data_IF_007915759784
#
_entry.id   IF_007915759784
#
_cell.length_a   1.000
_cell.length_b   1.000
_cell.length_c   1.000
_cell.angle_alpha   90.00
_cell.angle_beta   90.00
_cell.angle_gamma   90.00
#
_symmetry.space_group_name_H-M   'P 1'
#
loop_
_entity.id
_entity.type
_entity.pdbx_description
1 polymer ?
#
# COMPACT_ATOMS: atom_id res chain seq x y z
N UNK A 1 7.50 -17.80 3.02
CA UNK A 1 7.04 -16.81 2.41
C UNK A 1 7.83 -15.44 2.60
N UNK A 2 8.60 -14.65 1.38
CA UNK A 2 9.09 -13.80 1.78
C UNK A 2 8.34 -12.79 1.90
N UNK A 3 8.34 -12.01 2.97
CA UNK A 3 7.79 -10.39 3.09
C UNK A 3 8.12 -9.10 2.60
N UNK A 4 7.60 -9.08 1.75
CA UNK A 4 8.49 -7.92 0.75
C UNK A 4 8.25 -6.31 2.13
N UNK A 5 9.33 -5.84 2.12
CA UNK A 5 9.40 -4.88 3.08
C UNK A 5 10.23 -3.71 2.31
N UNK A 6 9.75 -2.83 2.89
CA UNK A 6 10.33 -1.27 2.10
C UNK A 6 12.16 -1.10 2.42
N UNK A 7 12.65 -1.50 3.21
CA UNK A 7 14.25 -1.49 3.31
C UNK A 7 14.65 -2.79 1.94
N UNK A 8 14.17 -4.05 1.62
CA UNK A 8 14.39 -4.46 0.66
C UNK A 8 14.22 -4.34 -0.65
N UNK A 9 12.94 -3.66 -1.22
CA UNK A 9 12.55 -2.98 -1.90
C UNK A 9 13.74 -1.58 -2.31
N UNK A 10 13.75 -0.70 -1.23
CA UNK A 10 14.69 0.23 -1.62
C UNK A 10 16.11 0.18 -1.18
N UNK A 11 16.76 -1.13 -1.09
CA UNK A 11 18.10 -1.76 -0.79
C UNK A 11 19.27 -0.72 -1.40
N UNK A 12 18.75 -0.14 -2.74
CA UNK A 12 19.82 -0.05 -3.77
C UNK A 12 19.84 1.78 -4.18
N UNK A 13 18.48 2.13 -3.02
CA UNK A 13 18.49 3.72 -3.89
C UNK A 13 18.87 4.50 -1.77
N UNK A 14 19.91 5.28 -1.63
CA UNK A 14 19.59 5.74 -0.52
C UNK A 14 18.77 6.76 -0.51
N UNK A 15 18.02 6.93 0.69
CA UNK A 15 17.24 8.01 0.98
C UNK A 15 17.58 8.72 2.28
N UNK A 16 18.45 8.37 3.01
CA UNK A 16 19.20 8.93 4.05
C UNK A 16 20.54 9.07 3.65
N UNK A 17 20.99 10.21 3.53
CA UNK A 17 22.44 10.48 3.11
C UNK A 17 22.88 10.79 5.03
N UNK A 18 22.46 11.46 5.94
CA UNK A 18 22.19 11.65 7.13
C UNK A 18 21.33 11.15 8.10
N UNK A 19 21.83 10.90 9.62
CA UNK A 19 20.66 10.51 10.60
C UNK A 19 20.67 11.89 11.56
N UNK A 20 19.75 12.52 11.59
CA UNK A 20 19.43 13.45 12.29
C UNK A 20 18.60 13.42 13.69
N UNK A 21 18.75 14.27 14.81
CA UNK A 21 17.74 14.27 15.99
C UNK A 21 15.78 14.17 15.10
N UNK A 22 15.90 14.86 14.22
CA UNK A 22 14.62 14.51 13.59
C UNK A 22 13.83 13.79 13.20
N UNK A 23 14.69 12.52 12.60
CA UNK A 23 14.39 11.19 12.11
C UNK A 23 14.32 10.17 13.74
N UNK A 24 15.24 10.46 14.84
CA UNK A 24 15.02 10.23 15.92
C UNK A 24 13.10 10.12 16.62
N UNK A 25 12.76 11.63 16.73
CA UNK A 25 11.63 11.84 16.39
C UNK A 25 10.46 11.46 15.85
N UNK A 26 10.86 11.08 14.70
CA UNK A 26 10.25 10.51 13.12
C UNK A 26 9.77 8.95 14.08
N UNK A 27 10.93 8.09 14.02
CA UNK A 27 10.28 7.01 14.78
C UNK A 27 9.81 6.88 15.98
N UNK A 28 9.91 7.55 17.15
CA UNK A 28 9.05 7.72 18.30
C UNK A 28 7.51 8.04 17.47
N UNK A 29 7.15 8.97 16.81
CA UNK A 29 6.30 9.75 16.68
C UNK A 29 5.06 8.55 16.00
N UNK A 30 5.97 7.76 14.62
CA UNK A 30 5.48 6.52 14.04
C UNK A 30 5.10 5.72 14.59
N UNK A 31 6.04 5.28 15.89
CA UNK A 31 5.42 3.99 17.06
C UNK A 31 4.71 4.53 17.31
N UNK A 32 4.52 5.62 18.26
CA UNK A 32 2.93 6.31 18.91
C UNK A 32 1.70 6.08 18.11
N UNK A 33 1.89 6.81 16.80
CA UNK A 33 0.68 6.15 15.91
C UNK A 33 0.15 4.91 15.55
N UNK A 34 1.36 3.64 15.58
CA UNK A 34 1.04 2.05 15.60
C UNK A 34 0.53 2.05 17.17
N UNK A 35 1.04 2.77 18.40
CA UNK A 35 0.90 2.12 19.23
C UNK A 35 -0.28 2.61 20.26
N UNK A 36 -0.66 3.73 19.85
CA UNK A 36 -1.96 4.03 20.75
C UNK A 36 -3.16 3.97 19.79
N UNK A 37 -2.93 4.09 18.50
CA UNK A 37 -4.27 3.86 17.73
C UNK A 37 -4.84 2.96 16.84
N UNK A 38 -3.55 2.27 16.51
CA UNK A 38 -3.86 1.08 15.87
C UNK A 38 -3.90 -0.36 17.22
N UNK A 39 -2.42 -0.58 17.54
CA UNK A 39 -2.90 -1.39 18.63
C UNK A 39 -2.46 -1.19 20.31
N UNK A 40 -3.47 -0.65 20.78
CA UNK A 40 -3.04 -0.35 22.28
C UNK A 40 -2.39 -1.85 22.85
N UNK A 41 -1.77 -1.85 23.02
CA UNK A 41 -0.93 -3.17 24.30
C UNK A 41 -1.38 -3.15 25.46
N UNK A 42 -2.08 -2.15 25.51
CA UNK A 42 -3.03 -2.21 27.27
C UNK A 42 -4.31 -1.28 27.12
N UNK A 43 -5.15 -1.72 28.05
CA UNK A 43 -6.39 -1.27 28.16
C UNK A 43 -6.10 0.20 29.19
N UNK A 44 -7.16 0.85 29.42
CA UNK A 44 -7.41 2.12 30.55
C UNK A 44 -7.20 1.76 31.62
N UNK A 45 -7.20 0.65 31.80
CA UNK A 45 -6.98 0.49 33.46
C UNK A 45 -5.14 -0.81 33.80
N UNK A 46 -4.43 -0.23 32.31
CA UNK A 46 -3.67 -1.10 32.09
C UNK A 46 -3.18 -2.73 31.99
N UNK A 47 -4.16 -3.40 31.91
CA UNK A 47 -4.20 -4.68 31.72
C UNK A 47 -3.97 -4.82 30.58
N UNK A 48 -3.04 -5.93 29.76
CA UNK A 48 -2.54 -6.43 28.58
C UNK A 48 -3.73 -6.47 27.43
N UNK A 49 -3.87 -5.96 26.28
CA UNK A 49 -4.79 -6.62 25.18
C UNK A 49 -4.03 -7.78 24.82
N UNK A 50 -4.34 -9.12 25.05
CA UNK A 50 -4.01 -10.10 24.61
C UNK A 50 -4.07 -10.25 22.87
N UNK A 51 -5.28 -9.87 21.90
CA UNK A 51 -5.18 -9.69 20.69
C UNK A 51 -4.54 -8.49 20.01
N UNK A 52 -3.84 -7.43 20.74
CA UNK A 52 -3.42 -6.63 20.28
C UNK A 52 -1.52 -6.65 20.42
N UNK A 53 -1.47 -7.81 21.89
CA UNK A 53 -0.04 -8.21 21.78
C UNK A 53 0.46 -9.48 20.65
N UNK A 54 -1.15 -10.38 20.00
CA UNK A 54 -0.69 -10.80 19.06
C UNK A 54 -0.08 -10.14 17.92
N UNK A 55 -0.45 -9.13 17.63
CA UNK A 55 -0.39 -8.17 16.38
C UNK A 55 1.25 -7.90 16.54
N UNK A 56 1.63 -7.22 17.63
CA UNK A 56 3.21 -6.90 17.82
C UNK A 56 4.49 -8.09 17.81
N UNK A 57 3.91 -9.50 18.17
CA UNK A 57 4.44 -10.55 18.29
C UNK A 57 4.62 -10.92 16.98
N UNK A 58 3.68 -11.15 16.17
CA UNK A 58 3.29 -10.86 14.39
C UNK A 58 4.82 -10.10 13.72
N UNK A 59 4.58 -8.88 13.90
CA UNK A 59 5.82 -7.67 13.27
C UNK A 59 6.96 -7.96 14.00
N UNK A 60 7.44 -8.19 14.90
CA UNK A 60 8.64 -8.93 15.56
C UNK A 60 8.70 -9.72 15.03
N UNK A 61 8.11 -10.91 14.47
CA UNK A 61 8.62 -12.58 13.89
C UNK A 61 8.57 -11.73 12.30
N UNK A 62 8.11 -11.33 11.61
CA UNK A 62 7.80 -10.98 10.29
C UNK A 62 9.08 -10.20 9.76
N UNK A 63 9.40 -8.91 10.55
CA UNK A 63 10.34 -7.83 10.42
C UNK A 63 11.62 -8.71 10.78
N UNK A 64 11.78 -9.46 12.12
CA UNK A 64 12.70 -9.83 11.86
C UNK A 64 13.67 -11.18 11.39
N UNK A 65 12.55 -12.11 10.88
CA UNK A 65 12.89 -12.94 9.83
C UNK A 65 13.58 -12.27 8.64
N UNK A 66 12.75 -11.23 7.99
CA UNK A 66 13.34 -10.23 6.62
C UNK A 66 15.11 -9.94 7.34
N UNK A 67 15.22 -9.23 8.46
CA UNK A 67 16.05 -8.80 8.66
C UNK A 67 17.19 -9.60 9.36
N UNK A 68 17.41 -11.08 9.31
CA UNK A 68 17.86 -12.12 9.59
C UNK A 68 18.20 -12.29 10.95
N UNK A 69 17.61 -11.81 11.88
CA UNK A 69 17.52 -11.23 13.37
C UNK A 69 16.29 -12.33 14.24
N UNK A 70 17.09 -12.56 15.28
CA UNK A 70 15.94 -13.56 15.94
C UNK A 70 14.84 -12.61 16.76
N UNK A 71 15.08 -11.61 16.98
CA UNK A 71 14.13 -10.50 17.41
C UNK A 71 14.24 -9.28 17.13
N UNK A 72 13.62 -8.37 16.85
CA UNK A 72 13.60 -6.91 16.82
C UNK A 72 14.68 -6.15 17.36
N UNK A 73 14.82 -6.85 18.59
CA UNK A 73 15.13 -6.47 20.44
C UNK A 73 15.45 -7.02 20.85
N UNK A 74 16.05 -6.39 21.87
CA UNK A 74 16.58 -7.83 23.65
C UNK A 74 15.05 -8.49 23.51
N UNK A 75 14.97 -9.28 24.26
CA UNK A 75 13.53 -9.96 24.92
C UNK A 75 13.93 -9.83 26.84
N UNK A 76 14.77 -9.51 27.05
CA UNK A 76 14.90 -9.69 28.46
C UNK A 76 15.51 -8.18 28.90
N UNK A 77 15.01 -7.50 30.18
CA UNK A 77 15.34 -6.19 30.44
C UNK A 77 15.84 -6.90 32.21
N UNK A 78 16.26 -6.14 32.78
CA UNK A 78 16.82 -5.94 34.11
C UNK A 78 17.88 -5.33 34.80
N UNK A 79 18.49 -5.35 35.99
CA UNK A 79 19.58 -4.16 36.33
C UNK A 79 19.75 -5.27 37.81
N UNK A 80 20.57 -5.26 37.96
CA UNK A 80 21.40 -6.52 39.48
C UNK A 80 20.71 -7.67 39.09
N UNK A 81 19.85 -8.59 39.84
CA UNK A 81 19.59 -10.12 40.06
C UNK A 81 18.20 -9.83 39.32
N UNK A 82 17.92 -9.10 39.04
CA UNK A 82 16.09 -9.34 38.48
C UNK A 82 16.33 -9.10 36.92
N UNK A 83 16.17 -10.35 36.25
CA UNK A 83 15.70 -10.21 34.70
C UNK A 83 14.33 -10.25 34.74
N UNK A 84 14.07 -9.60 33.62
CA UNK A 84 11.90 -10.06 33.43
C UNK A 84 12.34 -10.22 31.84
N UNK A 85 10.99 -10.98 30.91
CA UNK A 85 10.84 -10.96 29.93
C UNK A 85 10.24 -9.83 29.42
N UNK A 86 10.57 -9.20 27.95
CA UNK A 86 9.86 -8.06 27.81
C UNK A 86 8.70 -8.40 27.15
N UNK A 87 7.42 -7.98 26.81
CA UNK A 87 6.48 -8.04 26.08
C UNK A 87 6.92 -7.73 24.49
N UNK A 88 6.23 -8.20 23.52
CA UNK A 88 6.32 -8.19 22.20
C UNK A 88 5.98 -6.66 21.76
N UNK A 89 5.31 -5.80 22.49
CA UNK A 89 5.59 -4.21 22.65
C UNK A 89 6.53 -3.69 22.72
N UNK A 90 6.81 -3.97 24.12
CA UNK A 90 8.00 -3.36 24.25
C UNK A 90 9.50 -3.67 23.62
N UNK A 91 9.59 -4.97 23.02
CA UNK A 91 10.16 -5.29 21.69
C UNK A 91 10.47 -4.74 20.77
N UNK A 92 9.29 -4.24 20.11
CA UNK A 92 8.86 -3.28 19.31
C UNK A 92 9.25 -2.08 19.41
N UNK A 93 9.03 -1.54 20.65
CA UNK A 93 8.81 -0.11 20.99
C UNK A 93 11.30 0.10 20.93
N UNK A 94 11.68 -0.91 21.65
CA UNK A 94 12.83 -1.03 21.65
C UNK A 94 13.70 -0.72 20.61
N UNK A 95 13.09 -1.61 19.20
CA UNK A 95 13.88 -1.52 17.88
C UNK A 95 13.42 -0.02 17.40
N UNK A 96 12.11 0.57 17.42
CA UNK A 96 11.42 1.61 16.62
C UNK A 96 12.38 3.25 17.53
N UNK A 97 12.79 2.96 18.95
CA UNK A 97 12.37 4.29 19.73
C UNK A 97 14.11 4.01 20.09
N UNK A 98 15.12 3.26 19.63
CA UNK A 98 16.35 2.51 19.80
C UNK A 98 17.28 3.83 19.59
N UNK A 99 18.22 4.72 20.37
CA UNK A 99 19.04 5.76 19.40
C UNK A 99 20.25 5.22 18.39
N UNK A 100 20.06 6.11 18.06
CA UNK A 100 21.07 5.77 16.69
C UNK A 100 22.30 6.26 17.07
N UNK A 101 23.59 5.01 16.68
CA UNK A 101 24.83 4.92 17.17
C UNK A 101 25.58 4.83 15.75
N UNK A 102 26.27 5.89 15.53
CA UNK A 102 26.60 6.04 14.55
C UNK A 102 28.11 5.07 14.35
N UNK A 103 28.68 4.31 15.52
CA UNK A 103 29.44 3.83 15.39
C UNK A 103 29.24 2.29 14.78
N UNK A 104 28.25 1.73 14.50
CA UNK A 104 27.31 0.47 14.33
C UNK A 104 26.53 0.76 13.34
N UNK A 105 25.75 1.88 13.30
CA UNK A 105 24.44 2.04 12.50
C UNK A 105 24.77 3.02 11.25
N UNK A 106 24.56 2.47 10.37
CA UNK A 106 24.03 2.91 8.96
C UNK A 106 22.98 4.13 8.54
N UNK A 107 22.93 5.32 8.40
CA UNK A 107 21.99 6.09 8.59
C UNK A 107 20.45 5.84 7.43
N UNK A 108 20.72 4.70 6.71
CA UNK A 108 19.96 4.69 5.62
C UNK A 108 19.23 3.54 5.84
N UNK A 109 20.32 2.24 6.51
CA UNK A 109 19.24 1.16 6.50
C UNK A 109 18.80 1.28 7.46
N UNK A 110 19.54 1.94 8.91
CA UNK A 110 18.55 1.87 10.35
C UNK A 110 17.52 2.94 9.79
N UNK A 111 16.90 3.51 8.73
CA UNK A 111 15.84 4.09 9.09
C UNK A 111 14.72 3.31 8.02
N UNK A 112 15.67 2.72 7.32
CA UNK A 112 14.62 1.76 6.29
C UNK A 112 13.91 0.23 7.11
N UNK A 113 15.06 -0.02 7.89
CA UNK A 113 14.22 -1.03 8.98
C UNK A 113 13.31 -0.62 9.39
N UNK A 114 13.07 0.88 10.25
CA UNK A 114 12.00 1.35 10.95
C UNK A 114 11.05 1.51 9.90
N UNK A 115 11.15 2.02 8.47
CA UNK A 115 9.59 2.48 7.65
C UNK A 115 9.38 0.97 7.29
N UNK A 116 10.04 0.01 7.65
CA UNK A 116 9.49 -1.46 6.89
C UNK A 116 8.37 -2.07 7.86
N UNK A 117 8.87 -1.64 9.44
CA UNK A 117 8.03 -1.71 10.72
C UNK A 117 6.80 -1.23 10.42
N UNK A 118 6.48 0.01 10.21
CA UNK A 118 5.71 0.93 10.03
C UNK A 118 4.44 0.80 9.07
N UNK A 119 5.27 -0.17 7.38
CA UNK A 119 4.33 -0.50 6.51
C UNK A 119 3.66 -1.86 6.87
N UNK A 120 4.27 -2.55 7.65
CA UNK A 120 4.06 -4.03 8.30
C UNK A 120 2.64 -3.60 8.81
N UNK A 121 3.41 -2.59 9.75
CA UNK A 121 2.23 -2.52 10.84
C UNK A 121 0.73 -2.13 10.24
N UNK A 122 0.84 -0.73 9.08
CA UNK A 122 -0.71 -0.49 8.64
C UNK A 122 -0.87 -1.75 7.87
N UNK A 123 -0.12 -2.89 7.10
CA UNK A 123 -0.43 -3.66 6.46
C UNK A 123 -1.54 -5.10 7.27
N UNK A 124 -0.97 -5.23 8.53
CA UNK A 124 -1.17 -6.24 9.22
C UNK A 124 -2.61 -5.90 10.15
N UNK A 125 -3.00 -4.34 10.33
CA UNK A 125 -4.09 -3.78 10.41
C UNK A 125 -5.56 -3.55 9.50
N UNK A 126 -4.96 -3.33 8.24
CA UNK A 126 -5.72 -3.88 7.08
C UNK A 126 -6.28 -5.25 6.92
N UNK A 127 -5.51 -6.19 6.69
CA UNK A 127 -5.36 -7.34 6.76
C UNK A 127 -6.45 -7.63 8.17
N UNK A 128 -6.30 -7.44 9.06
CA UNK A 128 -7.12 -7.34 10.57
C UNK A 128 -8.68 -6.79 10.05
N UNK A 129 -8.99 -5.63 9.64
CA UNK A 129 -9.89 -5.10 9.38
C UNK A 129 -10.71 -5.77 8.11
N UNK A 130 -10.27 -6.33 7.14
CA UNK A 130 -10.82 -7.11 6.00
C UNK A 130 -11.17 -8.15 6.67
N UNK A 131 -10.22 -8.93 7.92
CA UNK A 131 -10.59 -10.03 7.83
C UNK A 131 -11.93 -9.99 8.48
N UNK A 132 -11.83 -9.15 9.67
CA UNK A 132 -13.14 -8.59 10.80
C UNK A 132 -14.55 -8.33 9.88
N UNK A 133 -14.15 -7.74 8.82
CA UNK A 133 -15.17 -6.99 7.87
C UNK A 133 -15.44 -8.53 6.85
N UNK A 134 -15.48 -9.66 7.17
CA UNK A 134 -15.25 -10.59 6.32
C UNK A 134 -16.98 -11.77 6.48
N UNK A 135 -17.66 -12.10 6.01
CA UNK A 135 -18.60 -13.12 6.27
C UNK A 135 -18.62 -14.66 7.30
N UNK A 136 -16.86 -14.74 7.19
CA UNK A 136 -16.57 -15.69 8.03
C UNK A 136 -16.69 -15.32 9.24
N UNK A 137 -16.33 -13.95 9.56
CA UNK A 137 -15.92 -13.40 11.11
C UNK A 137 -17.36 -13.28 11.34
N UNK A 138 -18.36 -12.85 10.70
CA UNK A 138 -19.73 -12.66 11.23
C UNK A 138 -20.21 -13.98 11.90
N UNK A 139 -19.86 -15.52 10.73
CA UNK A 139 -20.55 -16.10 11.54
C UNK A 139 -19.77 -16.88 12.85
N UNK A 140 -18.39 -16.81 12.91
CA UNK A 140 -18.05 -16.82 13.98
C UNK A 140 -18.24 -16.25 15.37
N UNK A 141 -18.53 -14.49 15.39
CA UNK A 141 -19.12 -13.85 16.35
C UNK A 141 -20.64 -13.97 16.63
N UNK A 142 -21.56 -14.55 15.48
CA UNK A 142 -22.92 -15.16 15.76
C UNK A 142 -22.37 -16.35 17.02
N UNK A 143 -21.94 -17.50 16.35
CA UNK A 143 -21.90 -18.97 17.16
C UNK A 143 -21.40 -18.41 18.30
N UNK A 144 -20.25 -17.36 18.60
CA UNK A 144 -19.59 -16.61 19.90
C UNK A 144 -21.00 -15.85 20.69
N UNK A 145 -21.79 -15.38 20.10
CA UNK A 145 -22.83 -15.01 20.86
C UNK A 145 -24.01 -15.07 21.14
N UNK A 146 -24.06 -16.62 20.95
CA UNK A 146 -25.25 -17.48 21.13
C UNK A 146 -25.05 -18.02 22.48
N UNK A 147 -23.88 -17.78 22.64
CA UNK A 147 -23.86 -18.58 24.14
C UNK A 147 -23.81 -17.39 25.23
N UNK A 148 -24.06 -16.11 25.14
CA UNK A 148 -24.11 -14.94 25.77
C UNK A 148 -25.64 -14.34 25.58
N UNK A 149 -26.78 -15.31 25.97
CA UNK A 149 -28.23 -14.77 25.48
C UNK A 149 -28.60 -13.78 27.39
N UNK A 150 -28.34 -12.63 27.05
CA UNK A 150 -28.52 -12.23 28.24
C UNK A 150 -28.87 -10.48 28.00
N UNK A 151 -28.50 -10.01 26.74
CA UNK A 151 -28.12 -8.92 26.36
C UNK A 151 -29.50 -7.81 25.75
N UNK A 152 -29.83 -6.93 26.46
CA UNK A 152 -30.80 -5.80 25.83
C UNK A 152 -30.77 -5.57 24.48
N UNK A 153 -31.96 -6.10 23.94
CA UNK A 153 -31.65 -5.85 22.02
C UNK A 153 -32.29 -3.96 21.67
N UNK A 154 -31.07 -3.30 21.16
CA UNK A 154 -31.21 -1.87 21.08
C UNK A 154 -31.63 -2.03 20.12
N UNK A 155 -32.47 -1.07 19.75
CA UNK A 155 -33.70 -1.43 18.34
C UNK A 155 -32.72 -0.88 17.15
N UNK A 156 -32.66 -1.36 16.41
CA UNK A 156 -31.84 -1.11 15.02
C UNK A 156 -31.69 -1.96 14.12
N UNK A 157 -31.51 -1.77 12.81
CA UNK A 157 -30.81 -3.09 11.65
C UNK A 157 -29.51 -3.47 12.14
N UNK A 158 -29.37 -4.50 12.38
CA UNK A 158 -28.22 -5.26 12.51
C UNK A 158 -27.15 -5.43 11.20
N UNK A 159 -27.98 -5.31 9.92
CA UNK A 159 -27.11 -4.81 8.98
C UNK A 159 -26.32 -3.52 9.12
N UNK A 160 -26.87 -2.40 9.86
CA UNK A 160 -26.65 -0.68 9.17
C UNK A 160 -25.72 -1.17 10.63
N UNK A 161 -25.69 -1.57 11.72
CA UNK A 161 -24.19 -1.77 12.86
C UNK A 161 -23.27 -2.30 12.43
N UNK A 162 -23.35 -2.97 11.13
CA UNK A 162 -22.40 -3.94 10.90
C UNK A 162 -21.76 -2.73 10.15
N UNK A 163 -22.19 -2.65 8.81
CA UNK A 163 -21.52 -1.44 8.01
C UNK A 163 -21.04 -0.05 9.23
N UNK A 164 -21.56 0.67 9.86
CA UNK A 164 -21.23 1.16 10.94
C UNK A 164 -19.63 0.75 11.22
N UNK A 165 -19.30 -0.65 12.14
CA UNK A 165 -18.61 -0.72 12.54
C UNK A 165 -17.36 -1.06 11.32
N UNK A 166 -17.42 -1.64 10.12
CA UNK A 166 -16.55 -1.78 9.53
C UNK A 166 -15.85 -0.56 9.04
N UNK A 167 -17.16 0.72 8.57
CA UNK A 167 -16.59 1.71 8.19
C UNK A 167 -15.75 2.83 9.17
N UNK A 168 -16.36 2.31 10.74
CA UNK A 168 -15.23 3.11 11.68
C UNK A 168 -14.07 2.60 11.90
N UNK A 169 -13.74 0.97 11.85
CA UNK A 169 -12.02 0.85 11.69
C UNK A 169 -11.38 0.84 10.36
N UNK A 170 -12.30 1.37 8.79
CA UNK A 170 -11.58 2.10 8.08
C UNK A 170 -11.34 3.32 8.03
N UNK A 171 -12.12 4.20 8.32
CA UNK A 171 -11.50 5.24 8.98
C UNK A 171 -10.67 5.58 10.38
N UNK A 172 -10.73 4.70 11.12
CA UNK A 172 -9.72 4.46 12.27
C UNK A 172 -7.84 4.60 11.23
N UNK A 173 -7.94 3.23 10.77
CA UNK A 173 -6.86 3.14 9.69
C UNK A 173 -7.06 4.25 8.66
N UNK A 174 -7.79 5.17 7.90
CA UNK A 174 -7.31 5.94 6.80
C UNK A 174 -7.07 6.88 7.95
N UNK A 175 -7.33 7.11 9.17
CA UNK A 175 -7.12 8.08 9.71
C UNK A 175 -5.83 8.53 10.31
N UNK A 176 -5.20 7.07 10.56
CA UNK A 176 -3.58 6.77 11.17
C UNK A 176 -2.63 6.71 9.62
N UNK A 177 -2.93 6.46 8.57
CA UNK A 177 -2.46 6.60 7.65
C UNK A 177 -1.90 7.83 6.87
N UNK A 178 -3.40 8.93 7.10
CA UNK A 178 -2.74 10.47 7.05
C UNK A 178 -2.04 10.95 8.14
N UNK A 179 -2.08 10.80 8.94
CA UNK A 179 -1.36 11.21 10.17
C UNK A 179 0.60 10.34 9.91
N UNK A 180 0.83 9.11 9.65
CA UNK A 180 1.71 9.12 9.27
C UNK A 180 2.36 9.18 7.70
N UNK A 181 1.16 10.05 6.84
CA UNK A 181 2.26 10.77 5.63
C UNK A 181 2.13 11.78 6.06
N UNK A 182 1.48 12.58 6.93
CA UNK A 182 1.42 14.36 7.73
C UNK A 182 3.12 14.09 8.44
N UNK A 183 3.28 13.01 8.90
CA UNK A 183 4.60 12.95 9.76
C UNK A 183 5.81 13.14 8.88
N UNK A 184 5.78 12.30 7.85
CA UNK A 184 6.89 11.94 6.85
C UNK A 184 7.05 13.37 6.27
N UNK A 185 5.94 14.01 5.47
CA UNK A 185 6.12 15.41 4.83
C UNK A 185 6.31 16.33 5.85
N UNK A 186 6.53 16.19 7.50
CA UNK A 186 6.61 17.09 8.39
C UNK A 186 8.19 17.00 8.68
N UNK A 187 9.04 15.89 8.52
CA UNK A 187 9.97 15.37 8.38
C UNK A 187 10.81 15.48 7.16
N UNK A 188 10.08 15.87 6.37
CA UNK A 188 10.63 16.50 4.84
C UNK A 188 11.39 15.59 4.30
N UNK A 189 10.86 13.97 4.62
CA UNK A 189 10.95 12.69 4.18
C UNK A 189 10.10 12.60 2.56
N UNK A 190 10.73 12.52 1.66
CA UNK A 190 9.69 11.83 0.16
C UNK A 190 8.94 10.86 0.36
N UNK A 191 8.23 10.71 1.39
CA UNK A 191 7.54 8.86 1.80
C UNK A 191 6.14 9.48 2.10
N UNK A 192 5.45 8.67 1.38
CA UNK A 192 4.02 8.20 1.75
C UNK A 192 3.82 7.05 1.68
N UNK A 193 2.70 6.81 2.27
CA UNK A 193 2.11 4.90 2.40
C UNK A 193 0.64 5.35 1.67
N UNK A 194 0.84 4.62 0.76
CA UNK A 194 -0.80 4.46 0.50
C UNK A 194 -0.79 2.75 -0.43
N UNK A 195 -1.93 2.14 -0.14
CA UNK A 195 -2.13 1.05 -0.86
C UNK A 195 -1.26 -0.41 -0.64
N UNK A 196 -1.16 -0.16 1.09
CA UNK A 196 -0.23 -1.53 1.61
C UNK A 196 1.43 -1.14 1.22
N UNK A 197 1.89 -0.02 0.42
CA UNK A 197 3.19 0.48 0.53
C UNK A 197 3.35 1.79 1.40
N UNK A 198 4.60 1.91 1.43
CA UNK A 198 5.32 2.93 1.68
C UNK A 198 6.43 3.45 0.13
N UNK A 199 6.00 4.22 -0.41
CA UNK A 199 6.79 4.68 -1.32
C UNK A 199 7.15 6.10 -1.59
N UNK A 200 8.19 5.94 -2.38
CA UNK A 200 9.04 7.56 -2.54
C UNK A 200 8.25 8.25 -3.34
N UNK A 201 7.61 9.17 -3.21
CA UNK A 201 6.77 10.42 -3.57
C UNK A 201 7.65 11.49 -3.52
N UNK A 202 7.60 12.42 -4.88
CA UNK A 202 8.39 13.59 -5.31
C UNK A 202 7.66 14.91 -5.15
N UNK A 203 6.22 14.61 -5.22
CA UNK A 203 5.43 15.52 -5.39
C UNK A 203 3.82 15.60 -5.13
N UNK A 204 3.25 16.33 -3.84
CA UNK A 204 2.36 16.61 -3.00
C UNK A 204 1.21 16.95 -3.94
N UNK A 205 1.08 17.41 -5.22
CA UNK A 205 -0.29 17.36 -5.80
C UNK A 205 -0.21 16.52 -6.58
N UNK A 206 0.68 15.64 -6.93
CA UNK A 206 0.58 14.43 -7.65
C UNK A 206 -0.25 13.13 -6.82
N UNK A 207 0.41 13.34 -5.65
CA UNK A 207 -0.05 12.20 -4.66
C UNK A 207 -1.11 12.57 -4.86
N UNK A 208 -1.79 13.69 -4.40
CA UNK A 208 -3.10 14.17 -3.83
C UNK A 208 -4.30 14.40 -4.69
N UNK A 209 -3.91 14.28 -6.06
CA UNK A 209 -4.93 14.94 -7.30
C UNK A 209 -4.61 13.44 -8.32
N UNK A 210 -3.75 12.80 -8.33
CA UNK A 210 -3.17 11.77 -9.32
C UNK A 210 -3.54 10.22 -8.24
N UNK A 211 -2.73 9.84 -7.25
CA UNK A 211 -2.04 8.89 -7.22
C UNK A 211 -3.15 8.56 -5.60
N UNK A 212 -3.50 9.22 -4.63
CA UNK A 212 -4.53 8.83 -4.17
C UNK A 212 -6.07 8.42 -4.53
N UNK A 213 -6.55 9.41 -5.12
CA UNK A 213 -7.96 9.02 -5.84
C UNK A 213 -8.16 7.81 -6.98
N UNK A 214 -6.56 7.74 -7.98
CA UNK A 214 -6.53 6.38 -8.20
C UNK A 214 -6.61 5.09 -7.49
N UNK A 215 -5.47 5.48 -6.22
CA UNK A 215 -5.51 3.89 -5.50
C UNK A 215 -6.72 3.63 -4.49
N UNK A 216 -7.62 4.47 -4.39
CA UNK A 216 -9.26 4.69 -4.01
C UNK A 216 -9.82 3.68 -4.79
N UNK A 217 -10.04 3.78 -5.99
CA UNK A 217 -10.09 3.47 -7.38
C UNK A 217 -10.17 2.24 -7.60
N UNK A 218 -8.79 1.80 -7.32
CA UNK A 218 -7.70 0.05 -7.91
C UNK A 218 -8.11 -0.21 -7.10
N UNK A 219 -8.56 -0.34 -5.28
CA UNK A 219 -8.62 -1.18 -4.19
C UNK A 219 -9.94 -2.20 -4.55
N UNK A 220 -10.73 -2.03 -5.30
CA UNK A 220 -12.27 -2.70 -5.25
C UNK A 220 -11.45 -3.94 -6.46
N UNK A 221 -11.62 -5.26 -5.80
CA UNK A 221 -11.17 -6.76 -6.31
C UNK A 221 -10.63 -6.85 -8.10
N UNK A 222 -11.70 -6.29 -8.44
CA UNK A 222 -11.89 -6.54 -9.69
C UNK A 222 -10.72 -5.56 -10.61
N UNK A 223 -9.95 -5.14 -9.88
CA UNK A 223 -8.63 -4.29 -10.41
C UNK A 223 -7.49 -4.34 -9.76
N UNK A 224 -7.68 -5.74 -9.13
CA UNK A 224 -6.69 -6.68 -8.81
C UNK A 224 -4.89 -6.19 -9.59
N UNK A 225 -5.06 -6.73 -11.02
CA UNK A 225 -3.88 -6.83 -11.95
C UNK A 225 -3.65 -5.31 -12.49
N UNK A 226 -4.88 -4.31 -12.27
CA UNK A 226 -3.88 -3.10 -12.40
C UNK A 226 -3.43 -2.63 -11.38
N UNK A 227 -3.94 -3.02 -9.92
CA UNK A 227 -3.30 -2.76 -8.76
C UNK A 227 -2.22 -3.15 -8.65
N UNK A 228 -1.50 -4.54 -8.85
CA UNK A 228 -0.14 -5.09 -8.81
C UNK A 228 0.71 -4.73 -9.95
N UNK A 229 0.15 -4.16 -10.93
CA UNK A 229 1.05 -3.54 -11.85
C UNK A 229 1.73 -2.29 -11.96
N UNK A 230 0.82 -1.86 -10.99
CA UNK A 230 1.14 -0.52 -11.04
C UNK A 230 1.84 0.39 -9.59
N UNK A 231 1.76 -0.90 -8.87
CA UNK A 231 2.77 -1.13 -7.66
C UNK A 231 4.02 -2.02 -7.94
N UNK A 232 4.18 -2.82 -9.05
CA UNK A 232 5.41 -3.53 -9.41
C UNK A 232 6.03 -2.38 -10.47
N UNK A 233 5.16 -1.07 -11.11
CA UNK A 233 5.96 -0.01 -12.01
C UNK A 233 6.74 0.70 -11.14
N UNK A 234 5.61 1.15 -10.06
CA UNK A 234 6.55 2.36 -8.92
C UNK A 234 7.67 1.69 -8.92
N UNK A 235 8.03 0.66 -7.87
CA UNK A 235 9.00 0.11 -7.22
C UNK A 235 10.17 -0.38 -8.07
N UNK A 236 9.77 -0.55 -9.56
CA UNK A 236 10.65 -0.54 -10.09
C UNK A 236 11.59 0.74 -10.60
N UNK A 237 10.57 2.21 -11.14
CA UNK A 237 10.91 3.16 -10.89
C UNK A 237 11.78 3.61 -10.07
N UNK A 238 11.37 3.46 -8.78
CA UNK A 238 11.89 3.86 -7.67
C UNK A 238 12.96 3.41 -7.36
N UNK A 239 13.53 1.93 -7.61
CA UNK A 239 14.83 0.90 -7.26
C UNK A 239 15.76 1.24 -8.26
N UNK A 240 15.44 1.86 -9.48
CA UNK A 240 15.67 1.66 -11.19
C UNK A 240 15.97 0.52 -11.44
N UNK A 241 15.03 -0.13 -11.64
CA UNK A 241 14.92 -1.44 -12.43
C UNK A 241 14.55 -1.40 -13.54
N UNK A 242 14.57 -2.64 -14.38
CA UNK A 242 14.06 -2.51 -16.25
C UNK A 242 13.02 -2.41 -16.04
N UNK A 243 12.56 -1.55 -17.00
CA UNK A 243 11.29 -1.05 -18.15
C UNK A 243 10.02 -0.94 -16.81
N UNK A 244 10.24 -0.17 -16.05
CA UNK A 244 8.38 0.47 -15.01
C UNK A 244 7.75 0.86 -15.86
N UNK A 245 7.43 1.63 -16.90
CA UNK A 245 6.39 2.12 -17.96
C UNK A 245 6.04 0.81 -18.61
N UNK A 246 6.43 -0.40 -18.89
CA UNK A 246 5.79 -1.05 -19.63
C UNK A 246 4.96 -2.12 -18.38
N UNK A 247 4.96 -1.99 -17.43
CA UNK A 247 4.22 -2.42 -16.03
C UNK A 247 2.68 -1.51 -15.70
N UNK A 248 2.89 0.29 -16.03
CA UNK A 248 2.00 0.95 -16.20
C UNK A 248 1.49 1.24 -17.47
N UNK A 249 1.92 0.52 -18.69
CA UNK A 249 0.98 0.07 -19.83
C UNK A 249 0.05 -1.00 -19.39
N UNK A 250 1.14 -2.30 -19.00
CA UNK A 250 -0.08 -3.55 -18.70
C UNK A 250 -1.16 -3.04 -17.91
N UNK A 251 -0.92 -2.16 -17.11
CA UNK A 251 -2.11 -1.45 -16.28
C UNK A 251 -3.08 -0.97 -16.82
N UNK A 252 -2.64 0.09 -17.57
CA UNK A 252 -3.87 1.13 -18.46
C UNK A 252 -4.41 0.03 -19.31
N UNK A 253 -3.63 -1.19 -20.17
CA UNK A 253 -4.21 -1.98 -20.83
C UNK A 253 -5.14 -3.30 -19.68
N UNK A 254 -5.66 -3.39 -19.33
CA UNK A 254 -6.34 -4.20 -17.89
C UNK A 254 -7.14 -3.17 -17.95
N UNK A 255 -7.19 -2.52 -17.50
CA UNK A 255 -8.50 -1.24 -17.26
C UNK A 255 -9.25 -1.05 -18.52
N UNK A 256 -8.64 -0.79 -20.04
CA UNK A 256 -9.55 -0.63 -21.07
C UNK A 256 -10.06 -1.98 -21.38
N UNK A 257 -9.40 -3.03 -21.26
CA UNK A 257 -10.01 -4.63 -21.50
C UNK A 257 -11.08 -4.49 -20.76
N UNK A 258 -11.02 -4.85 -19.34
CA UNK A 258 -12.22 -4.61 -18.64
C UNK A 258 -13.58 -3.89 -18.88
N UNK A 259 -12.80 -2.05 -18.79
CA UNK A 259 -14.20 -1.61 -19.83
C UNK A 259 -14.80 -2.15 -20.37
N UNK A 260 -14.18 -2.85 -21.82
CA UNK A 260 -14.38 -2.95 -23.09
C UNK A 260 -15.56 -4.34 -22.79
N UNK A 261 -15.00 -5.55 -21.86
CA UNK A 261 -16.24 -6.38 -21.32
C UNK A 261 -17.24 -6.17 -20.88
N UNK A 262 -17.23 -5.01 -20.15
CA UNK A 262 -18.45 -4.34 -19.10
C UNK A 262 -19.42 -3.75 -19.96
N UNK A 263 -18.99 -2.90 -21.09
CA UNK A 263 -19.81 -2.20 -22.03
C UNK A 263 -20.45 -3.15 -23.09
N UNK A 264 -20.20 -4.87 -23.00
CA UNK A 264 -20.31 -5.55 -24.02
C UNK A 264 -19.83 -5.11 -25.30
N UNK A 265 -18.94 -4.00 -25.43
CA UNK A 265 -18.29 -3.68 -26.50
C UNK A 265 -16.93 -5.02 -26.80
N UNK A 266 -16.61 -6.10 -26.09
CA UNK A 266 -15.53 -7.00 -26.38
C UNK A 266 -16.47 -8.00 -27.32
N UNK A 267 -15.22 -8.25 -28.05
CA UNK A 267 -15.87 -9.36 -29.51
C UNK A 267 -15.23 -10.63 -29.19
N UNK A 268 -14.40 -10.36 -28.13
CA UNK A 268 -12.70 -11.67 -28.31
C UNK A 268 -11.78 -12.32 -29.62
N UNK A 269 -12.19 -11.06 -30.28
CA UNK A 269 -10.97 -11.29 -31.66
C UNK A 269 -10.48 -9.91 -31.59
N UNK A 270 -10.23 -8.87 -30.48
CA UNK A 270 -9.14 -8.05 -30.27
C UNK A 270 -7.51 -8.43 -30.38
N UNK A 271 -7.16 -8.06 -31.48
CA UNK A 271 -5.64 -8.26 -31.37
C UNK A 271 -4.94 -7.15 -30.96
N UNK A 272 -4.70 -7.13 -29.88
CA UNK A 272 -4.02 -6.12 -28.35
C UNK A 272 -4.91 -5.15 -28.18
N UNK A 273 -4.04 -3.85 -27.19
CA UNK A 273 -4.80 -2.64 -26.84
C UNK A 273 -5.42 -2.02 -27.89
N UNK A 274 -4.85 -1.85 -29.42
CA UNK A 274 -5.30 -0.58 -30.51
C UNK A 274 -7.01 -1.62 -30.21
N UNK A 275 -7.31 -2.70 -30.40
CA UNK A 275 -8.46 -2.56 -30.85
C UNK A 275 -9.48 -2.77 -29.83
N UNK A 276 -9.39 -2.97 -28.31
CA UNK A 276 -9.87 -2.46 -27.38
C UNK A 276 -10.44 -0.98 -27.44
N UNK A 277 -9.61 0.04 -27.94
CA UNK A 277 -9.80 1.66 -27.71
C UNK A 277 -10.85 1.97 -28.88
N UNK A 278 -10.60 1.12 -30.15
CA UNK A 278 -11.65 1.28 -31.24
C UNK A 278 -12.85 0.78 -30.84
N UNK A 279 -12.84 -0.29 -30.25
CA UNK A 279 -14.31 -0.73 -29.67
C UNK A 279 -15.03 0.65 -28.84
N UNK A 280 -14.20 1.22 -27.54
CA UNK A 280 -14.60 1.91 -27.15
C UNK A 280 -15.26 3.54 -27.92
N UNK A 281 -14.42 3.70 -28.67
CA UNK A 281 -14.59 4.69 -29.92
C UNK A 281 -16.04 4.75 -30.58
N UNK A 282 -16.28 3.45 -30.49
CA UNK A 282 -17.58 2.87 -31.59
C UNK A 282 -18.49 3.27 -30.50
N UNK A 283 -19.54 3.20 -31.94
CA UNK A 283 -20.88 4.43 -31.28
C UNK A 283 -21.59 2.74 -30.84
N UNK A 284 -21.27 1.77 -30.84
CA UNK A 284 -21.97 0.21 -30.53
C UNK A 284 -21.41 0.14 -28.73
N UNK A 285 -20.58 0.65 -28.52
CA UNK A 285 -20.56 0.68 -27.17
C UNK A 285 -21.12 2.34 -26.31
N UNK A 286 -21.72 2.95 -27.15
CA UNK A 286 -21.92 4.51 -26.33
C UNK A 286 -20.80 5.77 -27.11
N UNK A 287 -19.94 5.30 -27.66
CA UNK A 287 -18.70 6.47 -27.28
C UNK A 287 -18.53 6.36 -26.44
N UNK A 288 -17.83 5.24 -25.36
CA UNK A 288 -17.61 5.65 -23.45
C UNK A 288 -16.42 6.70 -23.88
N UNK A 289 -15.26 6.85 -25.45
CA UNK A 289 -14.38 7.56 -25.05
C UNK A 289 -14.42 8.14 -26.72
N UNK A 290 -13.56 9.92 -26.98
CA UNK A 290 -14.22 10.11 -28.33
C UNK A 290 -12.73 9.90 -28.66
N UNK A 291 -13.13 10.31 -30.01
CA UNK A 291 -11.83 9.99 -30.92
C UNK A 291 -10.44 10.20 -30.90
N UNK A 292 -10.27 11.43 -30.37
CA UNK A 292 -9.08 12.35 -30.06
C UNK A 292 -8.53 11.60 -29.00
N UNK A 293 -9.27 11.47 -28.07
CA UNK A 293 -8.77 10.24 -26.51
C UNK A 293 -8.30 9.27 -27.14
N UNK A 294 -8.77 8.38 -28.04
CA UNK A 294 -8.42 6.63 -28.68
C UNK A 294 -7.26 7.14 -28.95
N UNK A 295 -6.72 8.49 -29.70
CA UNK A 295 -5.99 8.71 -30.94
C UNK A 295 -4.60 8.91 -29.69
N UNK A 296 -4.87 9.71 -28.32
CA UNK A 296 -4.15 9.79 -27.67
C UNK A 296 -3.44 8.69 -26.23
N UNK A 297 -4.17 7.53 -26.49
CA UNK A 297 -4.38 6.04 -25.73
C UNK A 297 -3.46 5.27 -26.68
N UNK A 298 -3.92 5.62 -27.95
CA UNK A 298 -2.82 4.68 -28.80
C UNK A 298 -1.70 5.21 -29.05
N UNK A 299 -1.72 6.25 -29.30
CA UNK A 299 -0.04 7.04 -29.59
C UNK A 299 1.07 6.59 -27.97
N UNK A 300 0.24 6.33 -27.02
CA UNK A 300 0.71 5.82 -25.62
C UNK A 300 1.47 4.59 -25.68
N UNK A 301 0.22 3.81 -26.17
CA UNK A 301 0.44 2.37 -26.16
C UNK A 301 1.94 1.85 -27.52
N UNK A 302 2.03 2.63 -27.99
CA UNK A 302 2.99 2.47 -29.92
C UNK A 302 4.38 3.10 -29.37
N UNK A 303 4.19 4.18 -28.68
CA UNK A 303 5.11 5.19 -28.05
C UNK A 303 5.78 4.55 -27.14
N UNK A 304 5.08 3.55 -25.83
CA UNK A 304 5.92 3.42 -24.79
C UNK A 304 5.60 1.90 -24.56
N UNK A 305 4.53 1.27 -24.55
CA UNK A 305 4.19 -0.28 -24.74
C UNK A 305 5.02 -1.09 -25.40
N UNK A 306 4.84 -0.93 -26.56
CA UNK A 306 5.20 -1.39 -27.85
C UNK A 306 6.95 -2.02 -28.20
N UNK A 307 7.80 -0.40 -27.95
CA UNK A 307 9.09 -0.86 -28.16
C UNK A 307 9.23 -1.58 -26.78
N UNK A 308 9.12 -1.54 -25.77
CA UNK A 308 9.33 -1.99 -24.34
C UNK A 308 8.67 -4.05 -23.93
N UNK A 309 7.87 -3.66 -25.19
CA UNK A 309 6.89 -4.95 -25.03
C UNK A 309 7.77 -6.01 -26.06
N UNK A 310 8.19 -5.77 -27.14
CA UNK A 310 9.03 -6.28 -28.32
C UNK A 310 10.64 -6.53 -27.93
N UNK A 311 11.04 -7.51 -28.61
CA UNK A 311 12.47 -7.46 -28.30
C UNK A 311 13.28 -6.86 -29.16
N UNK A 312 14.78 -5.97 -28.98
CA UNK A 312 14.80 -5.36 -29.70
C UNK A 312 15.33 -5.84 -31.09
N UNK A 313 15.43 -6.80 -31.23
CA UNK A 313 15.99 -7.38 -32.39
C UNK A 313 17.74 -7.11 -32.07
N UNK A 314 18.89 -6.39 -33.46
CA UNK A 314 19.79 -6.31 -33.24
C UNK A 314 20.27 -4.49 -32.80
N UNK A 315 19.23 -4.30 -32.14
CA UNK A 315 19.08 -2.63 -31.84
C UNK A 315 19.39 -2.72 -30.47
N UNK A 316 19.65 -1.90 -29.83
CA UNK A 316 19.62 -2.05 -27.99
C UNK A 316 17.81 -1.76 -27.56
N UNK A 317 18.29 -1.71 -26.21
CA UNK A 317 16.91 -1.78 -26.11
C UNK A 317 16.61 -0.77 -25.74
N UNK A 318 15.20 0.36 -26.12
CA UNK A 318 14.84 1.24 -25.99
C UNK A 318 14.56 1.60 -24.12
N UNK A 319 15.63 2.71 -23.98
CA UNK A 319 15.22 2.73 -22.45
C UNK A 319 14.71 4.46 -22.30
N UNK A 320 13.31 4.46 -21.55
CA UNK A 320 12.82 5.97 -21.48
C UNK A 320 13.79 6.28 -19.80
N UNK A 321 13.46 7.64 -20.36
CA UNK A 321 14.54 8.74 -18.94
C UNK A 321 13.81 8.79 -18.15
N UNK A 322 14.23 9.11 -16.69
CA UNK A 322 13.36 8.84 -15.24
C UNK A 322 12.28 9.73 -15.33
N UNK A 323 12.79 10.86 -16.30
CA UNK A 323 10.90 11.69 -16.12
C UNK A 323 10.22 11.30 -17.44
N UNK A 324 10.60 10.52 -18.07
CA UNK A 324 9.32 10.07 -19.19
C UNK A 324 9.05 8.51 -18.35
N UNK A 325 9.79 7.61 -17.86
CA UNK A 325 8.99 6.97 -16.49
C UNK A 325 8.69 7.47 -15.99
N UNK A 326 8.16 8.25 -15.09
CA UNK A 326 7.32 8.97 -14.30
C UNK A 326 6.36 9.22 -14.98
N UNK A 327 6.26 9.95 -16.21
CA UNK A 327 5.55 10.39 -16.92
C UNK A 327 4.48 9.53 -17.43
N UNK A 328 4.85 8.48 -17.89
CA UNK A 328 4.50 7.11 -17.95
C UNK A 328 3.36 6.71 -16.87
N UNK A 329 4.03 6.13 -15.81
CA UNK A 329 3.06 6.19 -14.62
C UNK A 329 1.84 7.04 -14.09
N UNK A 330 2.33 8.11 -13.98
CA UNK A 330 1.40 9.39 -14.13
C UNK A 330 0.28 9.25 -15.17
N UNK A 331 0.67 9.12 -16.26
CA UNK A 331 -0.46 9.04 -17.65
C UNK A 331 -1.64 7.42 -17.50
N UNK A 332 -0.82 6.57 -17.25
CA UNK A 332 -1.43 5.71 -16.80
C UNK A 332 -2.20 5.15 -15.72
N UNK A 333 -2.09 6.12 -14.53
CA UNK A 333 -2.95 6.29 -13.69
C UNK A 333 -4.18 7.44 -13.82
N UNK A 334 -3.51 8.50 -14.60
CA UNK A 334 -4.74 9.30 -15.14
C UNK A 334 -5.88 9.01 -15.65
N UNK A 335 -5.10 8.25 -16.78
CA UNK A 335 -6.53 7.75 -17.72
C UNK A 335 -7.14 6.81 -16.71
N UNK A 336 -6.25 5.86 -16.03
CA UNK A 336 -7.50 4.67 -15.22
C UNK A 336 -8.26 5.53 -14.52
N UNK A 337 -7.95 6.49 -13.17
CA UNK A 337 -9.01 7.24 -12.74
C UNK A 337 -9.87 7.77 -13.62
N UNK A 338 -9.72 8.15 -14.67
CA UNK A 338 -10.64 8.99 -15.93
C UNK A 338 -11.84 7.94 -16.27
N UNK A 339 -10.83 6.63 -16.79
CA UNK A 339 -11.89 6.15 -17.03
C UNK A 339 -12.97 5.04 -16.29
N UNK A 340 -12.21 4.60 -14.93
CA UNK A 340 -13.20 4.08 -13.83
C UNK A 340 -14.00 4.55 -13.63
N UNK A 341 -14.02 6.30 -13.28
CA UNK A 341 -14.84 7.08 -12.95
C UNK A 341 -16.25 7.34 -14.05
N UNK A 342 -15.99 7.61 -15.40
CA UNK A 342 -16.46 7.88 -16.64
C UNK A 342 -17.36 6.29 -16.30
N UNK A 343 -17.03 5.20 -16.55
CA UNK A 343 -18.14 3.93 -16.36
C UNK A 343 -18.90 3.82 -14.77
N UNK A 344 -18.50 4.68 -13.39
CA UNK A 344 -19.10 4.42 -12.42
C UNK A 344 -20.27 5.63 -12.85
N UNK A 345 -20.36 6.80 -13.56
CA UNK A 345 -21.13 7.46 -13.58
C UNK A 345 -22.67 7.56 -14.87
N UNK A 346 -21.66 6.26 -15.54
CA UNK A 346 -22.83 5.71 -16.98
C UNK A 346 -23.43 4.42 -16.34
#
# INVERSE_FOLDING_TARGET
MLTDTFHERYFNRAIWTDHTAGDDRLNVKLYRVIAERLFPPFDWQGASIAANLQHWKNLDSKLSMELGRKNLSQTWAGSGNSTFMLSPAQICENFMCSPFNPNVDEADEFMKQRVSFVELALREKAADNAYKSSEAYDKLEGLLSFGRSGGVRIPGDPEDARRARIKARDDELQGAINEINARFAAARKPLNYHNGFVQISTDEVIQKVVEQPFWQLVADPRWTNVDTDIKQAMDLRDNGGRDPSLYAAKALESVIKILCSNLGASTGKENGAHAYIDNLISERSGRFIEAWEGAQLKSFFTSVRNPLGHGPGGEPMPKLSPAQEDWAIEFAMIWTKSLINRHRLN
#
